data_IF_546008079279
#
_entry.id   IF_546008079279
#
_cell.length_a   1.000
_cell.length_b   1.000
_cell.length_c   1.000
_cell.angle_alpha   90.00
_cell.angle_beta   90.00
_cell.angle_gamma   90.00
#
_symmetry.space_group_name_H-M   'P 1'
#
loop_
_entity.id
_entity.type
_entity.pdbx_description
1 polymer ?
#
# COMPACT_ATOMS: atom_id res chain seq x y z
N UNK A 1 -21.57 16.36 -7.77
CA UNK A 1 -20.86 15.33 -8.73
C UNK A 1 -21.59 14.05 -8.04
N UNK A 2 -22.22 13.16 -9.35
CA UNK A 2 -22.95 12.11 -8.67
C UNK A 2 -21.41 10.75 -8.77
N UNK A 3 -21.59 10.44 -7.41
CA UNK A 3 -20.19 9.14 -7.81
C UNK A 3 -21.14 8.24 -8.37
N UNK A 4 -20.26 7.99 -9.69
CA UNK A 4 -20.29 6.57 -9.91
C UNK A 4 -19.71 5.33 -9.36
N UNK A 5 -20.17 4.43 -8.62
CA UNK A 5 -19.14 3.79 -8.21
C UNK A 5 -19.27 2.43 -9.50
N UNK A 6 -18.00 2.17 -9.72
CA UNK A 6 -17.19 1.38 -10.30
C UNK A 6 -17.28 0.10 -9.69
N UNK A 7 -17.53 -1.19 -10.11
CA UNK A 7 -17.50 -2.68 -9.24
C UNK A 7 -16.37 -3.31 -9.75
N UNK A 8 -15.40 -3.18 -8.96
CA UNK A 8 -14.03 -4.22 -9.37
C UNK A 8 -13.92 -5.70 -9.99
N UNK A 9 -13.38 -5.58 -11.36
CA UNK A 9 -13.76 -6.71 -12.47
C UNK A 9 -12.99 -8.02 -11.72
N UNK A 10 -12.78 -7.95 -10.44
CA UNK A 10 -11.70 -9.28 -9.89
C UNK A 10 -12.54 -9.20 -8.34
N UNK A 11 -12.29 -10.38 -7.72
CA UNK A 11 -12.05 -10.77 -6.38
C UNK A 11 -10.36 -10.82 -6.26
N UNK A 12 -10.83 -10.25 -4.52
CA UNK A 12 -9.64 -10.52 -3.80
C UNK A 12 -9.11 -12.10 -3.25
N UNK A 13 -7.94 -12.45 -3.50
CA UNK A 13 -7.57 -13.84 -3.74
C UNK A 13 -6.69 -14.39 -2.40
N UNK A 14 -5.89 -13.28 -2.11
CA UNK A 14 -5.24 -12.20 -0.90
C UNK A 14 -4.78 -11.41 -0.46
N UNK A 15 -4.66 -11.03 0.82
CA UNK A 15 -4.18 -9.73 1.06
C UNK A 15 -3.02 -9.98 1.87
N UNK A 16 -2.50 -8.16 2.46
CA UNK A 16 -1.63 -8.08 2.86
C UNK A 16 -1.92 -7.11 4.07
N UNK A 17 -1.57 -7.37 5.49
CA UNK A 17 -1.94 -7.05 6.92
C UNK A 17 -1.67 -5.44 6.40
N UNK A 18 -2.52 -4.69 7.09
CA UNK A 18 -1.91 -3.14 7.19
C UNK A 18 -1.79 -3.02 8.72
N UNK A 19 -0.77 -1.85 8.77
CA UNK A 19 -0.44 -1.64 10.27
C UNK A 19 -1.17 -0.16 10.44
N UNK A 20 -1.87 -0.09 11.56
CA UNK A 20 -2.67 0.93 11.96
C UNK A 20 -1.47 1.98 13.09
N UNK A 21 -1.29 3.30 12.64
CA UNK A 21 -0.43 3.66 13.60
C UNK A 21 -1.12 5.20 13.74
N UNK A 22 -0.89 5.41 15.46
CA UNK A 22 -1.38 6.36 15.88
C UNK A 22 -0.70 7.69 14.88
N UNK A 23 -1.46 9.14 15.09
CA UNK A 23 -1.15 10.10 14.38
C UNK A 23 0.32 10.72 15.39
N UNK A 24 0.60 10.51 17.10
CA UNK A 24 1.77 10.70 17.34
C UNK A 24 2.79 10.19 17.12
N UNK A 25 2.85 8.59 16.78
CA UNK A 25 3.86 7.64 16.26
C UNK A 25 4.16 8.56 14.65
N UNK A 26 2.97 8.68 13.85
CA UNK A 26 3.14 9.06 12.41
C UNK A 26 4.19 10.52 12.40
N UNK A 27 3.67 11.54 13.46
CA UNK A 27 4.75 12.42 13.87
C UNK A 27 6.15 12.28 14.18
N UNK A 28 5.92 11.70 14.73
CA UNK A 28 7.73 10.52 15.21
C UNK A 28 8.24 10.28 13.90
N UNK A 29 7.91 9.49 13.74
CA UNK A 29 8.02 9.29 12.20
C UNK A 29 8.50 9.88 11.00
N UNK A 30 8.04 10.94 10.60
CA UNK A 30 8.48 12.21 10.37
C UNK A 30 9.24 13.13 10.51
N UNK A 31 9.32 13.40 11.38
CA UNK A 31 10.27 13.85 12.22
C UNK A 31 11.35 13.19 11.93
N UNK A 32 11.77 12.08 12.41
CA UNK A 32 13.03 10.97 11.80
C UNK A 32 13.56 11.24 10.74
N UNK A 33 12.25 10.88 9.74
CA UNK A 33 12.80 10.95 8.42
C UNK A 33 13.32 12.72 7.87
N UNK A 34 13.59 13.61 8.60
CA UNK A 34 13.69 14.68 7.89
C UNK A 34 12.44 15.44 7.33
N UNK A 35 11.45 15.04 7.46
CA UNK A 35 10.20 15.65 6.58
C UNK A 35 10.52 14.78 5.19
N UNK A 36 10.81 13.86 5.15
CA UNK A 36 11.16 13.66 3.27
C UNK A 36 10.54 12.35 3.50
N UNK A 37 9.48 11.76 2.68
CA UNK A 37 8.96 10.78 2.54
C UNK A 37 9.85 9.64 2.18
N UNK A 38 10.71 9.55 1.21
CA UNK A 38 11.25 8.84 1.13
C UNK A 38 12.23 8.18 1.97
N UNK A 39 12.42 8.56 3.21
CA UNK A 39 12.83 8.22 4.53
C UNK A 39 11.85 7.43 4.74
N UNK A 40 10.62 7.46 4.78
CA UNK A 40 9.76 6.42 5.57
C UNK A 40 9.86 4.91 5.41
N UNK A 41 9.83 4.29 6.66
CA UNK A 41 9.51 3.15 6.42
C UNK A 41 8.57 2.80 5.80
N UNK A 42 8.50 1.80 4.78
CA UNK A 42 6.91 1.08 4.27
C UNK A 42 5.99 0.91 5.41
N UNK A 43 6.49 0.10 6.49
CA UNK A 43 5.58 -0.59 7.43
C UNK A 43 5.16 0.60 8.54
N UNK A 44 5.77 1.56 8.28
CA UNK A 44 5.07 3.03 9.32
C UNK A 44 4.02 3.65 8.23
N UNK A 45 3.63 3.28 6.91
CA UNK A 45 2.83 3.87 6.08
C UNK A 45 1.68 2.71 5.70
N UNK A 46 0.67 3.29 6.30
CA UNK A 46 -0.88 3.04 5.97
C UNK A 46 -1.87 2.48 4.48
N UNK A 47 -1.37 3.25 3.90
CA UNK A 47 -2.03 3.38 2.04
C UNK A 47 -0.94 4.45 1.64
N UNK A 48 0.37 3.87 0.94
CA UNK A 48 0.92 3.70 0.31
C UNK A 48 0.65 4.49 -1.46
N UNK A 49 1.04 5.71 -1.80
CA UNK A 49 0.77 6.18 -2.65
C UNK A 49 1.74 7.15 -3.20
N UNK A 50 3.32 6.32 -3.11
CA UNK A 50 4.26 7.38 -3.29
C UNK A 50 5.13 6.80 -4.94
N UNK A 51 4.19 5.94 -5.60
CA UNK A 51 4.57 5.37 -7.10
C UNK A 51 3.59 4.11 -7.18
N UNK A 52 3.06 4.09 -8.64
CA UNK A 52 3.11 2.92 -9.24
C UNK A 52 4.12 2.16 -9.58
N UNK A 53 5.05 2.24 -9.61
CA UNK A 53 6.14 1.53 -10.39
C UNK A 53 6.60 0.72 -9.14
N UNK A 54 6.23 -1.33 -9.94
CA UNK A 54 6.45 -2.17 -9.19
C UNK A 54 5.44 -2.56 -7.52
N UNK A 55 4.22 -1.75 -7.55
CA UNK A 55 3.57 -1.92 -6.19
C UNK A 55 2.17 -2.29 -6.62
N UNK A 56 2.15 -3.09 -7.37
CA UNK A 56 0.57 -3.22 -8.27
C UNK A 56 0.14 -4.87 -7.55
N UNK A 57 -0.29 -5.25 -7.54
CA UNK A 57 -1.20 -7.23 -7.02
C UNK A 57 -1.07 -7.73 -8.23
N UNK A 58 -0.75 -8.61 -8.28
CA UNK A 58 -0.43 -9.89 -8.77
C UNK A 58 -1.88 -10.84 -8.83
N UNK A 59 -2.41 -11.14 -10.58
CA UNK A 59 -3.12 -12.37 -10.36
C UNK A 59 -2.60 -13.80 -10.27
N UNK A 60 -3.69 -14.74 -9.63
CA UNK A 60 -3.35 -16.07 -8.90
C UNK A 60 -2.37 -17.08 -10.68
N UNK A 61 -3.15 -16.19 -11.82
CA UNK A 61 -2.44 -17.04 -12.49
C UNK A 61 -0.82 -16.17 -13.20
N UNK A 62 -0.31 -14.85 -12.69
CA UNK A 62 0.75 -14.66 -12.52
C UNK A 62 2.01 -15.33 -11.42
N UNK A 63 1.20 -15.34 -10.46
CA UNK A 63 1.97 -15.94 -9.07
C UNK A 63 1.98 -17.55 -9.32
N UNK A 64 0.87 -18.88 -10.23
CA UNK A 64 1.35 -19.83 -10.52
C UNK A 64 2.49 -19.37 -11.64
N UNK A 65 2.86 -18.99 -11.97
CA UNK A 65 4.04 -18.88 -12.97
C UNK A 65 6.03 -18.50 -12.78
N UNK A 66 5.16 -18.38 -11.61
CA UNK A 66 6.42 -17.87 -10.56
C UNK A 66 7.00 -18.96 -9.60
N UNK A 67 5.95 -19.38 -9.17
CA UNK A 67 6.31 -20.95 -7.84
C UNK A 67 6.40 -21.93 -8.53
N UNK A 68 6.75 -22.30 -9.19
CA UNK A 68 6.58 -23.46 -10.22
C UNK A 68 8.00 -24.23 -9.77
#
# INVERSE_FOLDING_TARGET
>A
MTIKTIIEPFKIKTIEPLRMTTRAERQGVLKQAGYNLFGVRAESVLIDLLTDSGTCAMSARQWAGIVD
#
